data_IF_097468322113
#
_entry.id   IF_097468322113
#
_cell.length_a   1.000
_cell.length_b   1.000
_cell.length_c   1.000
_cell.angle_alpha   90.00
_cell.angle_beta   90.00
_cell.angle_gamma   90.00
#
_symmetry.space_group_name_H-M   'P 1'
#
loop_
_entity.id
_entity.type
_entity.pdbx_description
1 polymer ?
#
# COMPACT_ATOMS: atom_id res chain seq x y z
N UNK A 1 21.85 -5.27 11.08
CA UNK A 1 20.42 -5.14 11.08
C UNK A 1 19.47 -5.88 10.33
N UNK A 2 18.47 -6.11 10.85
CA UNK A 2 17.44 -6.57 10.16
C UNK A 2 15.91 -5.50 9.86
N UNK A 3 15.77 -5.16 8.67
CA UNK A 3 14.91 -4.34 7.98
C UNK A 3 13.43 -5.07 7.60
N UNK A 4 12.23 -5.38 8.09
CA UNK A 4 11.03 -5.95 8.06
C UNK A 4 10.24 -4.58 7.50
N UNK A 5 10.31 -5.14 5.65
CA UNK A 5 9.22 -4.27 5.31
C UNK A 5 7.77 -5.38 5.15
N UNK A 6 7.01 -4.50 5.79
CA UNK A 6 5.41 -4.97 6.60
C UNK A 6 4.86 -4.16 5.54
N UNK A 7 3.42 -3.52 5.75
CA UNK A 7 2.75 -3.06 4.98
C UNK A 7 1.73 -2.61 6.46
N UNK A 8 0.67 -1.22 5.73
CA UNK A 8 -0.53 -1.15 6.35
C UNK A 8 -1.36 -1.44 6.43
N UNK A 9 -1.56 -2.91 5.74
CA UNK A 9 -2.63 -4.04 6.04
C UNK A 9 -2.24 -4.76 7.10
N UNK A 10 -1.10 -4.82 7.63
CA UNK A 10 -0.92 -5.23 9.41
C UNK A 10 -1.43 -4.34 10.44
N UNK A 11 -1.60 -2.72 9.95
CA UNK A 11 -2.25 -2.09 11.17
C UNK A 11 -3.39 -2.04 10.73
N UNK A 12 -4.23 -2.18 9.83
CA UNK A 12 -5.81 -2.18 9.62
C UNK A 12 -6.09 -0.65 8.75
N UNK A 13 -7.56 -1.00 8.18
CA UNK A 13 -7.98 0.87 8.06
C UNK A 13 -7.85 1.90 9.05
N UNK A 14 -7.92 3.14 8.43
CA UNK A 14 -7.75 3.89 8.77
C UNK A 14 -9.60 4.34 9.16
N UNK A 15 -9.74 5.63 10.23
CA UNK A 15 -11.43 5.15 10.38
C UNK A 15 -11.64 7.35 10.32
N UNK A 16 -11.03 7.49 9.08
CA UNK A 16 -11.79 9.11 8.70
C UNK A 16 -10.15 9.70 8.74
N UNK A 17 -9.17 9.71 9.44
CA UNK A 17 -8.46 10.16 10.23
C UNK A 17 -7.25 9.37 9.52
N UNK A 18 -5.75 9.74 9.60
CA UNK A 18 -4.40 9.47 9.09
C UNK A 18 -3.97 8.65 10.11
N UNK A 19 -3.87 7.51 10.03
CA UNK A 19 -3.14 6.25 10.90
C UNK A 19 -2.11 6.41 11.28
N UNK A 20 -1.67 6.61 13.10
CA UNK A 20 0.05 6.71 13.14
C UNK A 20 0.73 5.43 13.47
N UNK A 21 1.81 5.06 14.32
CA UNK A 21 2.46 4.14 14.65
C UNK A 21 1.75 4.09 15.82
N UNK A 22 1.03 5.08 16.50
CA UNK A 22 0.42 5.09 17.88
C UNK A 22 -1.01 4.20 18.20
N UNK A 23 -1.26 4.30 16.79
CA UNK A 23 -2.87 3.50 16.76
C UNK A 23 -2.87 1.90 16.83
N UNK A 24 -3.78 1.49 17.90
CA UNK A 24 -4.07 0.14 17.94
C UNK A 24 -4.26 -0.64 16.28
N UNK A 25 -3.40 -1.91 16.82
CA UNK A 25 -3.64 -2.24 15.18
C UNK A 25 -5.25 -3.47 15.20
N UNK A 26 -5.42 -3.67 14.03
CA UNK A 26 -6.70 -4.22 13.77
C UNK A 26 -6.62 -4.65 12.33
N UNK A 27 -5.94 -5.76 11.86
CA UNK A 27 -5.63 -6.23 10.54
C UNK A 27 -7.13 -7.02 10.48
N UNK A 28 -7.49 -6.56 8.82
CA UNK A 28 -8.84 -6.81 8.35
C UNK A 28 -8.63 -8.25 7.73
N UNK A 29 -7.67 -8.57 7.03
CA UNK A 29 -7.24 -9.38 5.67
C UNK A 29 -6.39 -10.48 6.11
N UNK A 30 -6.59 -11.66 5.50
CA UNK A 30 -5.30 -12.46 5.52
C UNK A 30 -3.68 -12.12 5.82
N UNK A 31 -3.72 -11.18 4.86
CA UNK A 31 -2.50 -10.89 4.29
C UNK A 31 -1.83 -9.84 5.39
N UNK A 32 -2.69 -9.13 5.88
CA UNK A 32 -2.83 -7.47 7.16
C UNK A 32 -2.44 -8.66 8.30
N UNK A 33 -3.07 -9.87 8.20
CA UNK A 33 -3.10 -11.09 9.97
C UNK A 33 -1.47 -11.29 9.81
N UNK A 34 -0.60 -11.79 8.75
CA UNK A 34 0.06 -12.44 7.86
C UNK A 34 1.16 -11.88 8.27
N UNK A 35 1.25 -10.48 7.73
CA UNK A 35 2.06 -9.23 7.67
C UNK A 35 2.37 -8.96 9.55
N UNK A 36 1.00 -8.65 10.31
CA UNK A 36 1.02 -8.25 11.79
C UNK A 36 1.67 -9.64 12.87
N UNK A 37 2.34 -10.78 12.22
CA UNK A 37 2.58 -12.09 12.76
C UNK A 37 4.01 -12.73 12.81
N UNK A 38 4.45 -11.83 11.10
CA UNK A 38 5.64 -11.20 10.91
C UNK A 38 6.12 -10.29 11.54
N UNK A 39 5.51 -9.47 12.00
CA UNK A 39 6.58 -8.28 12.67
C UNK A 39 6.24 -8.45 14.24
N UNK A 40 5.27 -9.45 14.82
CA UNK A 40 5.53 -9.22 16.26
C UNK A 40 6.96 -10.66 16.15
N UNK A 41 6.93 -11.33 15.15
CA UNK A 41 8.23 -12.92 15.23
C UNK A 41 9.52 -11.78 15.15
N UNK A 42 9.43 -10.59 14.46
CA UNK A 42 10.60 -10.18 14.31
C UNK A 42 11.11 -9.24 15.31
N UNK A 43 9.57 -8.74 16.01
CA UNK A 43 9.92 -7.62 17.19
C UNK A 43 10.18 -9.00 18.48
N UNK A 44 10.18 -10.12 18.80
CA UNK A 44 10.04 -10.95 19.87
C UNK A 44 11.83 -11.59 19.58
N UNK A 45 12.45 -11.05 18.41
CA UNK A 45 14.26 -11.16 18.16
C UNK A 45 14.80 -9.86 18.30
N UNK A 46 14.20 -9.00 18.64
CA UNK A 46 15.00 -8.04 18.78
C UNK A 46 16.11 -7.40 20.12
N UNK A 47 15.65 -8.44 21.33
CA UNK A 47 16.97 -8.27 22.25
C UNK A 47 18.03 -9.30 21.78
N UNK A 48 18.32 -10.05 20.13
CA UNK A 48 18.82 -10.42 19.50
C UNK A 48 19.56 -9.66 17.90
N UNK A 49 18.89 -9.74 18.05
CA UNK A 49 19.00 -8.55 16.32
C UNK A 49 18.61 -6.77 16.18
N UNK A 50 19.05 -6.48 15.91
CA UNK A 50 18.76 -5.12 15.58
C UNK A 50 17.20 -4.84 14.79
N UNK A 51 16.41 -4.44 14.87
CA UNK A 51 14.81 -4.88 14.34
C UNK A 51 14.41 -3.51 13.86
N UNK A 52 13.99 -2.84 12.71
CA UNK A 52 13.04 -2.01 12.29
C UNK A 52 12.61 -2.22 11.11
N UNK A 53 11.05 -2.14 11.49
CA UNK A 53 9.61 -2.27 10.71
C UNK A 53 9.55 -0.89 9.36
N UNK A 54 8.98 -1.29 8.67
CA UNK A 54 8.40 -0.16 7.67
C UNK A 54 6.84 -0.65 7.17
N UNK A 55 5.92 0.01 7.05
CA UNK A 55 5.32 -0.44 6.99
C UNK A 55 4.31 0.56 5.76
N UNK A 56 5.12 0.20 4.48
CA UNK A 56 4.48 0.91 3.06
C UNK A 56 3.10 0.77 3.23
N UNK A 57 2.05 1.83 2.32
CA UNK A 57 0.30 1.76 2.08
C UNK A 57 0.62 1.09 0.51
N UNK A 58 -0.05 1.53 -0.35
CA UNK A 58 -0.42 0.60 -1.94
C UNK A 58 1.49 1.77 -2.20
N UNK A 59 2.15 0.56 -2.54
CA UNK A 59 4.02 0.86 -3.44
C UNK A 59 3.53 0.97 -4.98
N UNK A 60 3.84 1.54 -5.51
CA UNK A 60 3.67 1.85 -7.13
C UNK A 60 5.30 2.06 -7.44
N UNK A 61 5.55 1.92 -8.91
CA UNK A 61 6.45 2.49 -9.81
C UNK A 61 6.24 0.96 -11.28
N UNK A 62 8.12 1.55 -11.72
CA UNK A 62 8.17 0.73 -12.49
C UNK A 62 8.60 -0.96 -12.34
N UNK A 63 7.93 -2.02 -12.67
CA UNK A 63 8.38 -3.41 -12.57
C UNK A 63 6.71 -3.50 -11.74
N UNK A 64 6.17 -2.61 -11.25
CA UNK A 64 5.01 -3.07 -10.09
C UNK A 64 3.95 -4.13 -11.09
N UNK A 65 3.82 -5.20 -11.27
CA UNK A 65 2.87 -5.75 -11.65
C UNK A 65 1.46 -5.81 -11.06
N UNK A 66 1.68 -5.61 -9.95
CA UNK A 66 0.00 -5.68 -9.09
C UNK A 66 -0.66 -4.09 -9.58
N UNK A 67 0.05 -3.14 -9.61
CA UNK A 67 -0.57 -1.47 -9.40
C UNK A 67 -0.98 -1.45 -11.25
N UNK A 68 -0.36 -2.21 -12.01
CA UNK A 68 -0.75 -2.09 -14.08
C UNK A 68 -1.73 -2.24 -13.67
N UNK A 69 -2.69 -3.41 -12.87
CA UNK A 69 -3.92 -3.67 -13.36
C UNK A 69 -4.63 -2.95 -13.15
N UNK A 70 -3.97 -1.10 -12.15
CA UNK A 70 -5.06 -0.36 -12.34
C UNK A 70 -5.13 0.47 -13.58
N UNK A 71 -3.67 0.56 -14.00
CA UNK A 71 -3.14 1.38 -15.12
C UNK A 71 -3.83 0.76 -16.35
N UNK A 72 -3.78 -0.29 -16.72
CA UNK A 72 -4.18 -0.81 -18.20
C UNK A 72 -5.49 -0.61 -18.57
N UNK A 73 -6.32 -0.70 -17.81
CA UNK A 73 -7.70 -0.60 -17.81
C UNK A 73 -7.76 0.92 -18.39
N UNK A 74 -7.69 2.07 -17.77
CA UNK A 74 -7.19 3.40 -17.97
C UNK A 74 -6.92 3.62 -19.34
N UNK A 75 -5.44 2.94 -19.55
CA UNK A 75 -4.76 3.15 -21.04
C UNK A 75 -5.75 2.45 -22.01
N UNK A 76 -6.07 1.19 -21.69
CA UNK A 76 -7.21 0.51 -23.61
C UNK A 76 -8.36 1.09 -23.18
N UNK A 77 -9.07 1.24 -22.24
CA UNK A 77 -10.42 1.87 -22.48
C UNK A 77 -11.11 3.02 -21.63
N UNK A 78 -10.09 3.94 -21.29
CA UNK A 78 -10.48 5.04 -20.46
C UNK A 78 -11.15 4.95 -19.10
N UNK A 79 -10.91 3.99 -18.40
CA UNK A 79 -11.95 3.26 -17.78
C UNK A 79 -11.12 2.72 -16.45
N UNK A 80 -12.04 3.64 -15.09
CA UNK A 80 -10.88 2.93 -13.76
C UNK A 80 -12.58 2.79 -13.02
N UNK A 81 -12.02 1.11 -12.56
CA UNK A 81 -13.09 0.46 -11.82
C UNK A 81 -12.77 1.19 -10.23
N UNK A 82 -13.68 1.52 -9.62
CA UNK A 82 -13.82 1.97 -8.56
C UNK A 82 -14.83 1.21 -7.41
N UNK A 83 -14.40 0.58 -6.83
CA UNK A 83 -15.28 -0.13 -6.08
C UNK A 83 -15.63 0.20 -4.89
N UNK A 84 -16.79 0.53 -4.62
CA UNK A 84 -17.68 0.76 -3.06
C UNK A 84 -18.13 2.52 -3.82
N UNK A 85 -18.76 2.79 -4.60
CA UNK A 85 -19.16 3.85 -4.82
C UNK A 85 -19.93 4.45 -4.20
N UNK A 86 -20.51 4.32 -3.01
CA UNK A 86 -21.33 5.36 -2.16
C UNK A 86 -20.74 5.68 -1.34
N UNK A 87 -18.78 5.47 -1.14
CA UNK A 87 -18.30 6.18 0.09
C UNK A 87 -16.94 6.42 -0.77
N UNK A 88 -16.89 7.41 -0.33
CA UNK A 88 -14.78 7.97 -1.17
C UNK A 88 -14.51 7.57 -0.40
N UNK A 89 -13.42 6.66 -0.76
CA UNK A 89 -12.53 6.30 0.01
C UNK A 89 -11.06 6.95 -0.40
N UNK A 90 -9.92 7.34 0.69
CA UNK A 90 -8.52 7.52 0.70
C UNK A 90 -7.42 6.63 0.42
N UNK A 91 -6.79 6.58 0.01
CA UNK A 91 -5.52 6.09 -0.37
C UNK A 91 -4.17 6.67 0.07
N UNK A 92 -3.33 6.50 0.79
CA UNK A 92 -1.58 6.28 0.76
C UNK A 92 -1.06 5.98 -0.04
N UNK A 93 0.01 6.34 -1.26
CA UNK A 93 0.94 5.77 -2.05
C UNK A 93 2.15 6.02 -1.22
N UNK A 94 2.85 5.28 -1.85
CA UNK A 94 4.52 5.74 -1.90
C UNK A 94 5.16 4.92 -3.14
N UNK A 95 6.11 5.94 -4.30
CA UNK A 95 6.75 5.25 -5.18
C UNK A 95 8.01 4.24 -4.53
N UNK A 96 8.31 3.53 -5.51
CA UNK A 96 9.21 2.05 -5.30
C UNK A 96 10.79 3.16 -5.32
N UNK A 97 10.85 3.99 -5.50
CA UNK A 97 12.41 4.37 -5.56
C UNK A 97 12.36 5.28 -3.99
N UNK A 98 11.03 6.30 -3.43
CA UNK A 98 11.25 6.30 -2.52
C UNK A 98 10.62 5.84 -1.33
N UNK A 99 10.36 4.63 -1.11
CA UNK A 99 10.30 3.93 -0.49
C UNK A 99 12.01 2.99 -0.59
N UNK A 100 12.50 2.81 -1.50
CA UNK A 100 14.13 2.36 -1.19
C UNK A 100 14.62 3.19 -0.43
N UNK A 101 15.04 4.60 -0.85
CA UNK A 101 15.68 5.96 0.01
C UNK A 101 14.93 5.42 1.79
N UNK A 102 13.41 5.65 1.98
CA UNK A 102 13.52 5.07 3.37
C UNK A 102 13.86 3.81 3.98
N UNK A 103 14.11 2.94 3.08
CA UNK A 103 14.60 1.47 3.55
C UNK A 103 16.09 1.98 4.03
N UNK A 104 17.19 2.94 2.93
CA UNK A 104 18.58 2.90 3.29
C UNK A 104 18.12 3.03 4.60
N UNK A 105 17.59 4.87 4.78
CA UNK A 105 17.57 5.83 5.79
C UNK A 105 17.56 5.03 6.99
N UNK A 106 16.22 4.01 7.28
CA UNK A 106 16.05 2.90 8.27
C UNK A 106 17.06 2.24 8.83
N UNK A 107 18.14 1.93 7.76
CA UNK A 107 19.02 0.82 8.11
C UNK A 107 20.19 2.14 8.79
N UNK A 108 20.13 2.96 7.99
CA UNK A 108 21.66 4.22 8.43
C UNK A 108 20.79 4.34 10.04
N UNK A 109 19.90 4.88 10.38
CA UNK A 109 19.49 5.73 11.33
C UNK A 109 18.18 5.15 12.05
N UNK A 110 17.65 4.21 11.24
CA UNK A 110 16.27 4.28 12.12
C UNK A 110 16.64 3.50 13.76
N UNK A 111 15.37 3.93 14.53
CA UNK A 111 14.95 3.68 15.50
C UNK A 111 14.58 1.97 15.97
N UNK A 112 15.84 1.17 16.74
CA UNK A 112 15.09 -0.28 16.76
C UNK A 112 13.66 -0.25 17.75
N UNK A 113 13.30 -1.48 17.18
CA UNK A 113 12.49 -1.84 18.12
C UNK A 113 12.63 -2.54 19.37
N UNK A 114 11.57 -2.28 20.30
CA UNK A 114 11.98 -2.81 21.61
C UNK A 114 11.48 -4.05 22.20
N UNK A 115 12.22 -5.10 22.41
CA UNK A 115 11.47 -6.26 22.59
C UNK A 115 10.32 -6.55 22.93
N UNK A 116 10.02 -5.24 24.12
CA UNK A 116 9.25 -5.51 25.21
C UNK A 116 7.71 -4.65 24.52
N UNK A 117 7.76 -4.64 23.10
CA UNK A 117 6.52 -4.00 22.24
C UNK A 117 6.15 -5.65 21.18
N UNK A 118 6.67 -6.66 21.65
CA UNK A 118 6.35 -7.93 21.22
C UNK A 118 4.87 -8.14 21.47
N UNK A 119 4.57 -7.98 22.26
CA UNK A 119 3.30 -7.95 23.49
C UNK A 119 2.33 -6.73 23.11
N UNK A 120 2.41 -5.63 22.01
CA UNK A 120 1.48 -4.68 22.25
C UNK A 120 1.13 -4.70 21.36
N UNK A 121 -0.14 -3.95 21.58
CA UNK A 121 -0.82 -3.72 20.42
C UNK A 121 -0.02 -2.93 19.25
N UNK A 122 0.65 -2.18 19.60
CA UNK A 122 1.38 -0.88 18.55
C UNK A 122 2.88 -1.19 18.58
N UNK A 123 3.72 -0.47 18.12
CA UNK A 123 5.30 -0.18 18.02
C UNK A 123 5.36 0.91 18.38
N UNK A 124 5.87 0.77 20.31
CA UNK A 124 6.19 2.76 20.37
C UNK A 124 7.44 3.03 19.48
N UNK A 125 8.29 2.22 19.45
CA UNK A 125 9.40 2.88 18.43
C UNK A 125 10.11 1.71 17.46
N UNK A 126 10.88 2.09 16.69
CA UNK A 126 11.49 1.28 15.60
C UNK A 126 10.40 0.77 14.42
N UNK A 127 9.07 1.22 14.14
CA UNK A 127 8.29 1.07 13.32
C UNK A 127 7.48 2.43 12.71
N UNK A 128 7.93 2.30 10.98
CA UNK A 128 7.32 3.97 10.75
C UNK A 128 5.94 3.93 9.93
N UNK A 129 5.37 4.31 9.17
CA UNK A 129 4.71 4.24 7.88
C UNK A 129 5.83 5.19 7.40
N UNK A 130 5.53 4.83 5.64
CA UNK A 130 6.34 5.07 4.75
C UNK A 130 4.94 5.76 3.28
N UNK A 131 5.23 6.96 2.96
CA UNK A 131 3.92 7.57 2.38
C UNK A 131 4.40 8.86 1.64
N UNK A 132 3.56 9.17 0.51
CA UNK A 132 3.34 10.44 -0.29
C UNK A 132 2.22 10.98 0.97
N UNK A 133 2.77 12.55 0.99
CA UNK A 133 2.11 13.28 1.81
C UNK A 133 0.51 13.47 1.18
N UNK A 134 0.38 13.19 -0.25
CA UNK A 134 -0.90 12.94 -0.91
C UNK A 134 -1.79 11.96 -1.09
N UNK A 135 -2.79 12.16 -0.12
CA UNK A 135 -3.88 11.21 0.51
C UNK A 135 -5.22 11.20 -0.65
N UNK A 136 -5.08 11.01 -2.19
CA UNK A 136 -5.71 10.59 -3.38
C UNK A 136 -6.78 9.84 -2.47
N UNK A 137 -8.53 10.40 -3.22
CA UNK A 137 -9.43 9.26 -3.42
C UNK A 137 -8.90 8.33 -4.51
N UNK A 138 -9.21 6.68 -4.28
CA UNK A 138 -8.86 6.41 -5.12
C UNK A 138 -10.45 6.43 -5.99
N UNK A 139 -11.16 7.40 -6.62
CA UNK A 139 -11.66 8.04 -7.48
C UNK A 139 -10.54 8.81 -8.34
N UNK A 140 -10.04 9.66 -7.75
CA UNK A 140 -9.13 10.65 -8.40
C UNK A 140 -8.51 10.47 -8.84
N UNK A 141 -7.42 9.08 -8.59
CA UNK A 141 -6.47 8.54 -8.71
C UNK A 141 -6.54 7.75 -10.06
N UNK A 142 -7.35 7.45 -10.47
CA UNK A 142 -8.00 7.01 -11.94
C UNK A 142 -7.95 8.42 -12.91
N UNK A 143 -7.89 10.05 -12.60
CA UNK A 143 -8.11 10.73 -13.32
C UNK A 143 -6.14 11.38 -13.50
N UNK A 144 -5.86 11.35 -12.10
CA UNK A 144 -4.24 11.44 -12.31
C UNK A 144 -3.97 10.23 -12.82
N UNK A 145 -3.54 9.44 -12.92
CA UNK A 145 -3.32 8.13 -14.21
C UNK A 145 -3.41 8.49 -15.06
N UNK A 146 -5.01 8.81 -15.47
CA UNK A 146 -5.66 9.76 -16.93
C UNK A 146 -4.39 10.27 -17.32
N UNK A 147 -4.46 11.64 -16.60
CA UNK A 147 -3.35 12.51 -16.90
C UNK A 147 -1.97 12.22 -17.44
N UNK A 148 -1.46 11.30 -16.82
CA UNK A 148 0.32 10.94 -16.96
C UNK A 148 -0.24 9.92 -18.38
N UNK A 149 -0.68 9.32 -18.28
CA UNK A 149 -1.22 8.75 -19.85
C UNK A 149 -1.64 9.82 -21.05
N UNK A 150 -1.85 10.53 -20.81
CA UNK A 150 -2.40 11.51 -22.27
C UNK A 150 -3.82 11.58 -22.30
N UNK A 151 -4.56 11.54 -21.31
CA UNK A 151 -5.72 10.73 -21.35
C UNK A 151 -6.99 12.12 -20.77
N UNK A 152 -7.80 12.43 -20.92
CA UNK A 152 -8.62 13.30 -20.15
C UNK A 152 -9.93 12.39 -20.57
N UNK A 153 -10.86 12.81 -19.50
CA UNK A 153 -12.20 12.16 -19.06
C UNK A 153 -11.91 11.13 -18.69
N UNK A 154 -12.06 10.39 -17.79
CA UNK A 154 -11.62 8.80 -17.29
C UNK A 154 -12.93 8.65 -17.01
N UNK A 155 -13.67 7.58 -17.20
CA UNK A 155 -15.10 7.04 -16.94
C UNK A 155 -14.62 6.59 -15.43
N UNK A 156 -15.58 6.78 -14.46
CA UNK A 156 -15.15 6.15 -13.22
C UNK A 156 -16.09 5.32 -13.11
N UNK A 157 -16.03 3.73 -13.33
CA UNK A 157 -16.85 2.26 -13.31
C UNK A 157 -17.05 2.23 -12.01
N UNK A 158 -18.31 2.05 -11.34
CA UNK A 158 -18.69 1.76 -10.03
C UNK A 158 -18.63 0.21 -10.01
N UNK A 159 -17.87 -0.67 -9.61
CA UNK A 159 -18.07 -1.84 -8.82
C UNK A 159 -18.59 -1.64 -7.44
N UNK A 160 -19.97 -2.60 -7.66
CA UNK A 160 -20.50 -2.66 -5.84
C UNK A 160 -19.74 -3.33 -5.35
N UNK A 161 -20.01 -3.74 -4.04
CA UNK A 161 -18.90 -4.19 -3.22
C UNK A 161 -19.38 -5.84 -3.05
N UNK A 162 -20.32 -6.54 -3.36
CA UNK A 162 -21.37 -7.77 -3.76
C UNK A 162 -20.25 -8.55 -5.16
N UNK A 163 -19.98 -7.91 -5.95
CA UNK A 163 -19.95 -7.88 -7.29
C UNK A 163 -18.54 -8.42 -7.52
N UNK A 164 -17.66 -7.39 -6.22
CA UNK A 164 -15.72 -7.27 -6.09
C UNK A 164 -15.70 -8.37 -5.29
N UNK A 165 -16.70 -8.69 -4.59
CA UNK A 165 -16.67 -10.48 -3.62
C UNK A 165 -16.93 -11.70 -4.51
N UNK A 166 -18.08 -11.74 -5.00
CA UNK A 166 -18.16 -12.83 -5.99
C UNK A 166 -17.32 -12.57 -7.23
N UNK A 167 -16.53 -12.23 -7.71
CA UNK A 167 -15.51 -11.89 -8.80
C UNK A 167 -13.94 -12.62 -8.27
N UNK A 168 -13.36 -12.13 -6.62
CA UNK A 168 -12.41 -12.03 -5.94
C UNK A 168 -12.98 -13.70 -5.65
N UNK A 169 -14.03 -14.12 -4.95
CA UNK A 169 -14.38 -15.47 -4.54
C UNK A 169 -13.65 -16.46 -5.47
N UNK A 170 -14.56 -16.33 -6.74
CA UNK A 170 -13.82 -17.33 -7.89
C UNK A 170 -12.91 -16.72 -8.43
N UNK A 171 -11.82 -15.91 -8.41
CA UNK A 171 -10.33 -15.87 -8.38
C UNK A 171 -9.87 -16.91 -7.50
N UNK A 172 -10.31 -16.77 -6.59
CA UNK A 172 -9.10 -17.27 -5.56
C UNK A 172 -9.49 -18.92 -5.35
N UNK A 173 -10.73 -19.38 -5.69
CA UNK A 173 -11.38 -20.57 -6.33
C UNK A 173 -10.18 -21.51 -7.84
N UNK A 174 -10.30 -20.45 -8.75
CA UNK A 174 -9.48 -20.20 -9.85
C UNK A 174 -8.22 -20.71 -9.61
N UNK A 175 -7.36 -19.77 -8.51
CA UNK A 175 -6.13 -19.79 -8.35
C UNK A 175 -5.39 -21.01 -7.70
N UNK A 176 -6.56 -21.39 -6.51
CA UNK A 176 -6.58 -22.44 -5.68
C UNK A 176 -6.36 -24.18 -6.83
N UNK A 177 -7.14 -23.96 -7.36
CA UNK A 177 -7.04 -24.86 -8.87
C UNK A 177 -5.84 -25.06 -9.43
N UNK A 178 -5.30 -23.88 -9.74
CA UNK A 178 -3.97 -23.57 -10.70
C UNK A 178 -2.68 -23.83 -10.44
N UNK A 179 -2.64 -23.85 -8.58
CA UNK A 179 -1.64 -23.94 -7.55
C UNK A 179 -0.85 -22.50 -7.86
N UNK A 180 -1.47 -21.57 -8.31
CA UNK A 180 -1.16 -20.22 -8.63
C UNK A 180 -1.39 -19.08 -7.94
N UNK A 181 -0.55 -18.46 -6.74
CA UNK A 181 -1.55 -17.40 -6.44
C UNK A 181 -2.02 -16.23 -7.37
N UNK A 182 -3.09 -15.76 -7.42
CA UNK A 182 -3.84 -14.66 -8.09
C UNK A 182 -3.67 -13.35 -7.91
N UNK A 183 -3.33 -12.17 -8.49
CA UNK A 183 -3.56 -10.31 -8.34
C UNK A 183 -4.77 -10.39 -7.45
N UNK A 184 -6.13 -10.91 -8.27
CA UNK A 184 -7.00 -10.35 -7.26
C UNK A 184 -7.69 -11.96 -6.67
N UNK A 185 -7.72 -11.10 -5.58
CA UNK A 185 -8.53 -12.37 -4.63
C UNK A 185 -10.24 -12.33 -3.38
N UNK A 186 -10.80 -13.00 -3.32
CA UNK A 186 -11.54 -12.48 -1.64
C UNK A 186 -10.91 -11.47 -0.46
N UNK A 187 -9.64 -11.51 -0.40
CA UNK A 187 -9.06 -10.61 0.40
C UNK A 187 -8.32 -10.04 -0.05
N UNK A 188 -8.11 -9.43 -1.05
CA UNK A 188 -7.99 -8.21 -1.82
C UNK A 188 -9.41 -7.30 -2.01
N UNK A 189 -10.61 -8.05 -2.76
CA UNK A 189 -11.88 -7.56 -2.12
C UNK A 189 -12.44 -6.84 -1.40
N UNK A 190 -12.21 -7.76 0.20
CA UNK A 190 -12.37 -7.21 1.14
C UNK A 190 -11.28 -6.11 1.58
N UNK A 191 -10.29 -6.12 1.39
CA UNK A 191 -9.51 -4.66 1.84
C UNK A 191 -9.90 -3.51 0.92
N UNK A 192 -10.55 -3.80 0.04
CA UNK A 192 -10.75 -2.61 -1.38
C UNK A 192 -12.20 -2.14 -0.59
N UNK A 193 -13.28 -3.15 -0.06
CA UNK A 193 -13.95 -2.87 0.76
C UNK A 193 -14.32 -2.06 1.79
N UNK A 194 -13.13 -2.18 2.52
CA UNK A 194 -13.41 -2.06 4.71
C UNK A 194 -13.22 -0.63 4.61
N UNK A 195 -12.98 0.31 3.57
CA UNK A 195 -13.04 1.99 3.64
C UNK A 195 -11.33 2.63 3.31
N UNK A 196 -10.96 3.72 3.84
CA UNK A 196 -9.95 4.36 3.42
C UNK A 196 -8.37 3.65 4.03
N UNK A 197 -7.44 3.92 3.86
CA UNK A 197 -5.94 3.10 3.67
C UNK A 197 -4.82 4.43 3.71
N UNK A 198 -5.62 5.37 4.50
CA UNK A 198 -4.47 6.29 4.80
C UNK A 198 -3.37 6.25 6.02
N UNK A 199 -2.32 6.85 5.91
CA UNK A 199 -1.73 6.70 7.01
C UNK A 199 -0.50 8.07 6.93
N UNK A 200 0.14 8.68 8.23
CA UNK A 200 0.94 8.99 8.06
C UNK A 200 2.28 9.13 8.19
N UNK A 201 3.63 9.43 7.17
CA UNK A 201 4.86 9.68 7.48
C UNK A 201 5.56 10.38 8.48
N UNK A 202 4.35 10.80 9.32
CA UNK A 202 5.13 12.13 10.03
C UNK A 202 6.42 11.96 10.73
N UNK A 203 6.31 10.53 11.74
CA UNK A 203 7.08 10.16 12.26
C UNK A 203 8.89 9.47 11.80
N UNK A 204 8.51 9.05 10.49
CA UNK A 204 10.11 8.87 9.86
C UNK A 204 10.44 10.06 9.27
N UNK A 205 9.85 11.30 9.05
CA UNK A 205 10.19 12.71 8.67
C UNK A 205 11.27 13.22 9.51
N UNK A 206 10.32 13.35 10.56
CA UNK A 206 11.28 14.01 11.79
C UNK A 206 12.10 13.11 12.79
N UNK A 207 12.16 11.66 12.73
CA UNK A 207 12.98 11.08 13.33
C UNK A 207 14.42 11.21 12.12
N UNK A 208 13.80 10.50 10.62
CA UNK A 208 14.77 10.16 9.76
C UNK A 208 14.91 10.79 8.76
N UNK A 209 14.70 11.90 8.74
CA UNK A 209 14.53 13.27 7.79
C UNK A 209 13.79 12.16 5.73
N UNK A 210 13.07 11.37 6.10
CA UNK A 210 12.53 11.00 5.08
C UNK A 210 11.98 12.29 4.16
N UNK A 211 12.05 12.74 3.02
CA UNK A 211 11.36 13.41 2.04
C UNK A 211 10.86 12.46 0.49
N UNK A 212 9.66 12.45 0.12
CA UNK A 212 9.72 12.54 -0.94
C UNK A 212 10.44 13.56 -2.13
N UNK A 213 11.22 12.58 -2.86
CA UNK A 213 12.19 13.68 -3.86
C UNK A 213 11.37 13.83 -5.34
N UNK A 214 10.32 13.95 -5.64
CA UNK A 214 9.47 14.40 -6.57
C UNK A 214 7.85 14.34 -6.02
N UNK A 215 7.02 15.00 -6.94
CA UNK A 215 5.38 15.28 -6.57
C UNK A 215 4.81 13.64 -7.11
N UNK A 216 3.81 13.59 -6.16
CA UNK A 216 2.97 11.88 -6.51
C UNK A 216 2.83 12.17 -8.31
N UNK A 217 2.32 13.73 -8.85
CA UNK A 217 1.57 13.67 -10.35
C UNK A 217 3.45 13.09 -11.46
N UNK A 218 4.68 13.32 -10.93
CA UNK A 218 5.67 12.97 -11.60
C UNK A 218 6.64 11.48 -11.67
N UNK A 219 5.74 11.27 -9.90
CA UNK A 219 6.31 9.46 -9.98
C UNK A 219 4.90 9.09 -10.76
N UNK A 220 3.99 9.01 -10.82
CA UNK A 220 2.91 8.87 -11.95
C UNK A 220 3.32 8.59 -12.96
N UNK A 221 3.85 9.73 -13.46
CA UNK A 221 4.28 9.65 -14.94
C UNK A 221 5.36 9.08 -15.36
N UNK A 222 6.58 9.11 -14.02
CA UNK A 222 7.60 8.14 -14.13
C UNK A 222 7.59 6.94 -14.46
N UNK A 223 6.19 6.47 -13.73
CA UNK A 223 5.76 5.23 -13.83
C UNK A 223 5.55 4.41 -15.14
N UNK A 224 4.61 5.51 -15.97
CA UNK A 224 3.81 5.28 -17.18
C UNK A 224 4.80 5.50 -18.17
N UNK A 225 5.86 5.85 -18.04
CA UNK A 225 6.72 6.05 -18.97
C UNK A 225 7.98 5.07 -19.16
N UNK A 226 8.21 4.54 -17.86
CA UNK A 226 8.46 2.87 -17.72
C UNK A 226 7.95 1.79 -18.14
N UNK A 227 6.40 1.67 -18.44
CA UNK A 227 5.71 0.81 -18.41
C UNK A 227 5.35 0.99 -20.23
N UNK A 228 5.08 2.09 -20.80
CA UNK A 228 5.64 2.38 -22.18
C UNK A 228 6.85 1.97 -22.66
N UNK A 229 7.98 2.53 -22.45
CA UNK A 229 9.13 1.83 -22.76
C UNK A 229 9.53 0.42 -22.51
N UNK A 230 8.93 -0.28 -21.97
CA UNK A 230 8.96 -1.38 -21.65
C UNK A 230 7.95 -2.68 -22.40
N UNK A 231 6.85 -1.82 -22.92
CA UNK A 231 6.07 -2.66 -23.62
C UNK A 231 5.03 -3.39 -23.02
N UNK A 232 5.02 -2.63 -21.65
CA UNK A 232 3.64 -3.42 -20.56
C UNK A 232 2.16 -3.11 -21.18
N UNK A 233 2.01 -2.17 -21.69
CA UNK A 233 0.45 -1.62 -22.46
C UNK A 233 0.41 -3.11 -23.55
#
# INVERSE_FOLDING_TARGET
>A
VFLLISSIAAAGTSEGRLRTEMDAVNPISHYGRSKRTGELAAAALADRIPVTILRPPFVFGGGDRSGFYIFRPIKRFGIHPVPGMRHRRKISLVHAKDLADSILLAAQRGTRVDPADASCDHFRQGCYFVCDDATPFYSDLGDMIGTALGKTGILKLPVPDALARTAGGLATIVSQLRGRPGVFSLDKAREGAAGSWICSSEKIKQELGFKTKASLEDRLQETVDWYLERGWF
#
